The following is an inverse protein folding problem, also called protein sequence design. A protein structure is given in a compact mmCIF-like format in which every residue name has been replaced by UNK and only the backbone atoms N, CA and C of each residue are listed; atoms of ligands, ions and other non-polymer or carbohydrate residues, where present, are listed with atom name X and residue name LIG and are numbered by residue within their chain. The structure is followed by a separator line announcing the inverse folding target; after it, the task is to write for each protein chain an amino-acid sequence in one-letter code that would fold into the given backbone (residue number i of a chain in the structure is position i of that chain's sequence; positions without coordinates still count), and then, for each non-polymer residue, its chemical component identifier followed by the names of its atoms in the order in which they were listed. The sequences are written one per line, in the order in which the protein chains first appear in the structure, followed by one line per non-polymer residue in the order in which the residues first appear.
data_IF_280836703360
#
_entry.id   IF_280836703360
#
_cell.length_a   1.000
_cell.length_b   1.000
_cell.length_c   1.000
_cell.angle_alpha   90.00
_cell.angle_beta   90.00
_cell.angle_gamma   90.00
#
_symmetry.space_group_name_H-M   'P 1'
#
loop_
_entity.id
_entity.type
_entity.pdbx_description
1 polymer ?
#
# COMPACT_ATOMS: atom_id res chain seq x y z
N UNK A 1 -14.00 -18.17 16.15
CA UNK A 1 -13.35 -18.90 15.25
C UNK A 1 -12.20 -18.05 14.94
N UNK A 2 -10.72 -18.79 14.64
CA UNK A 2 -10.08 -17.74 14.26
C UNK A 2 -9.80 -18.12 12.64
N UNK A 3 -9.36 -16.75 12.32
CA UNK A 3 -9.19 -16.62 10.79
C UNK A 3 -8.09 -17.59 9.87
N UNK A 4 -7.87 -17.59 8.67
CA UNK A 4 -7.39 -18.76 8.02
C UNK A 4 -6.85 -17.86 6.96
N UNK A 5 -5.76 -18.01 6.30
CA UNK A 5 -5.45 -17.34 5.30
C UNK A 5 -5.47 -18.48 4.16
N UNK A 6 -6.37 -18.00 3.01
CA UNK A 6 -6.77 -19.32 1.75
C UNK A 6 -6.00 -18.90 0.63
N UNK A 7 -5.24 -18.06 0.39
CA UNK A 7 -3.76 -18.12 -0.69
C UNK A 7 -3.19 -16.91 0.06
N UNK A 8 -1.75 -16.84 -1.18
CA UNK A 8 -1.33 -15.75 -0.58
C UNK A 8 -0.13 -15.61 -2.05
N UNK A 9 -0.18 -14.44 -3.25
CA UNK A 9 0.92 -14.34 -3.95
C UNK A 9 1.68 -12.66 -3.33
N UNK A 10 2.74 -12.90 -3.90
CA UNK A 10 3.78 -11.59 -4.43
C UNK A 10 4.11 -11.36 -5.76
N UNK A 11 4.93 -9.94 -5.60
CA UNK A 11 5.77 -9.49 -6.82
C UNK A 11 6.97 -10.07 -6.37
N UNK A 12 8.29 -10.47 -7.37
CA UNK A 12 9.32 -10.22 -7.44
C UNK A 12 9.98 -9.25 -6.65
N UNK A 13 10.64 -9.14 -5.88
CA UNK A 13 11.50 -7.70 -4.80
C UNK A 13 12.77 -7.33 -6.39
N UNK A 14 12.35 -6.22 -6.75
CA UNK A 14 13.18 -4.93 -7.70
C UNK A 14 14.46 -4.43 -7.19
N UNK A 15 15.32 -4.16 -7.59
CA UNK A 15 16.27 -3.72 -7.41
C UNK A 15 16.20 -1.46 -7.38
N UNK A 16 16.78 -1.13 -5.94
CA UNK A 16 16.37 0.21 -6.64
C UNK A 16 16.84 0.80 -8.30
N UNK A 17 16.00 1.53 -8.88
CA UNK A 17 16.14 1.56 -10.09
C UNK A 17 16.26 0.73 -11.17
N UNK A 18 15.63 -0.49 -10.56
CA UNK A 18 15.52 -1.58 -11.79
C UNK A 18 14.63 -1.73 -12.35
N UNK A 19 14.30 -2.81 -12.66
CA UNK A 19 13.46 -3.41 -13.38
C UNK A 19 11.89 -2.47 -12.98
N UNK A 20 11.99 -2.85 -12.28
CA UNK A 20 9.82 -1.96 -11.50
C UNK A 20 9.96 -0.18 -11.83
N UNK A 21 10.90 0.69 -11.59
CA UNK A 21 11.09 1.60 -11.79
C UNK A 21 9.97 2.04 -12.87
N UNK A 22 9.60 1.76 -14.24
CA UNK A 22 8.09 2.28 -14.39
C UNK A 22 6.96 1.87 -13.84
N UNK A 23 6.90 0.75 -13.12
CA UNK A 23 5.68 0.36 -11.83
C UNK A 23 5.63 1.36 -10.77
N UNK A 24 4.55 1.87 -10.37
CA UNK A 24 4.07 3.17 -9.41
C UNK A 24 3.12 1.35 -8.52
N UNK A 25 3.64 1.98 -7.28
CA UNK A 25 3.33 0.16 -5.71
C UNK A 25 1.91 0.14 -5.86
N UNK A 26 0.77 1.21 -6.48
CA UNK A 26 -0.31 0.70 -6.79
C UNK A 26 -0.47 -0.27 -8.13
N UNK A 27 0.39 -0.05 -9.16
CA UNK A 27 0.15 -1.73 -10.02
C UNK A 27 1.14 -2.87 -9.51
N UNK A 28 1.95 -3.05 -8.44
CA UNK A 28 2.58 -3.98 -7.79
C UNK A 28 1.18 -4.44 -7.04
N UNK A 29 0.89 -3.62 -6.52
CA UNK A 29 -0.06 -3.95 -5.25
C UNK A 29 -1.36 -4.66 -6.16
N UNK A 30 -2.11 -4.04 -7.25
CA UNK A 30 -2.42 -4.61 -7.78
C UNK A 30 -2.39 -5.82 -8.47
N UNK A 31 -0.94 -5.89 -9.44
CA UNK A 31 -0.85 -7.31 -9.73
C UNK A 31 -0.94 -8.57 -8.42
N UNK A 32 -0.23 -8.33 -7.24
CA UNK A 32 -0.49 -9.06 -5.60
C UNK A 32 -1.60 -9.51 -5.62
N UNK A 33 -2.64 -8.68 -5.57
CA UNK A 33 -4.22 -8.86 -5.49
C UNK A 33 -4.50 -9.76 -6.13
N UNK A 34 -4.30 -9.58 -7.29
CA UNK A 34 -5.32 -9.86 -8.94
C UNK A 34 -4.81 -11.98 -8.30
N UNK A 35 -3.40 -12.01 -8.25
CA UNK A 35 -2.90 -13.55 -8.50
C UNK A 35 -3.61 -13.85 -6.99
N UNK A 36 -3.61 -13.02 -5.61
CA UNK A 36 -3.72 -13.77 -4.48
C UNK A 36 -5.68 -14.43 -4.59
N UNK A 37 -6.41 -13.63 -5.50
CA UNK A 37 -7.63 -13.77 -5.73
C UNK A 37 -8.10 -15.09 -6.42
N UNK A 38 -7.24 -15.24 -7.74
CA UNK A 38 -6.65 -16.11 -8.35
C UNK A 38 -6.49 -17.64 -7.91
N UNK A 39 -5.28 -17.47 -7.03
CA UNK A 39 -5.27 -18.81 -6.38
C UNK A 39 -6.47 -19.00 -5.44
N UNK A 40 -6.94 -18.39 -4.41
CA UNK A 40 -8.39 -18.53 -3.86
C UNK A 40 -9.43 -19.09 -4.56
N UNK A 41 -9.30 -18.85 -5.47
CA UNK A 41 -10.69 -19.14 -6.41
C UNK A 41 -11.85 -18.51 -5.71
N UNK A 42 -11.91 -17.06 -5.22
CA UNK A 42 -12.68 -16.30 -4.72
C UNK A 42 -13.81 -15.53 -5.72
N UNK A 43 -14.48 -15.04 -5.90
CA UNK A 43 -14.95 -13.62 -6.65
C UNK A 43 -14.80 -12.89 -5.59
N UNK A 44 -14.44 -11.95 -6.83
CA UNK A 44 -13.76 -10.47 -5.99
C UNK A 44 -15.27 -9.89 -5.48
N UNK A 45 -16.05 -10.12 -6.14
CA UNK A 45 -17.39 -9.55 -5.42
C UNK A 45 -17.79 -10.47 -4.16
N UNK A 46 -17.42 -11.31 -3.29
CA UNK A 46 -16.95 -11.62 -2.17
C UNK A 46 -16.25 -11.14 -0.88
N UNK A 47 -15.38 -10.13 -1.92
CA UNK A 47 -14.21 -9.52 -0.40
C UNK A 47 -15.31 -7.95 0.00
N UNK A 48 -15.10 -8.54 1.24
CA UNK A 48 -15.50 -7.41 1.80
C UNK A 48 -14.80 -6.11 2.44
N UNK A 49 -13.36 -6.57 2.51
CA UNK A 49 -12.53 -5.11 2.77
C UNK A 49 -11.38 -5.27 1.85
N UNK A 50 -10.52 -4.14 1.92
CA UNK A 50 -8.94 -4.75 1.47
C UNK A 50 -8.35 -3.62 2.63
N UNK A 51 -7.09 -4.25 3.44
CA UNK A 51 -6.55 -3.67 4.27
C UNK A 51 -5.00 -4.23 3.37
N UNK A 52 -4.38 -2.72 3.21
CA UNK A 52 -3.07 -2.84 2.63
C UNK A 52 -2.29 -1.95 2.88
N UNK A 53 -0.61 -2.01 3.29
CA UNK A 53 -0.18 -1.47 3.99
C UNK A 53 0.87 -0.54 2.53
N UNK A 54 0.97 0.45 2.75
CA UNK A 54 2.28 1.19 1.81
C UNK A 54 2.62 2.58 2.50
N UNK A 55 4.06 3.03 2.45
CA UNK A 55 4.64 3.89 3.82
C UNK A 55 5.02 5.12 2.37
N UNK A 56 5.50 5.27 1.40
CA UNK A 56 5.81 6.17 0.60
C UNK A 56 4.75 6.59 -0.07
N UNK A 57 3.85 7.52 0.24
CA UNK A 57 2.43 7.83 -0.51
C UNK A 57 2.72 8.78 -0.79
N UNK A 58 3.87 10.07 -0.63
CA UNK A 58 4.28 11.36 -1.21
C UNK A 58 3.80 11.04 -3.13
N UNK A 59 2.65 12.00 -3.13
CA UNK A 59 2.59 11.90 -4.67
C UNK A 59 1.43 10.81 -5.12
N UNK A 60 1.18 10.04 -4.54
CA UNK A 60 0.62 8.59 -4.86
C UNK A 60 -0.92 8.69 -5.01
N UNK A 61 -1.36 9.46 -4.96
CA UNK A 61 -3.23 9.81 -4.95
C UNK A 61 -3.98 9.78 -3.73
N UNK A 62 -5.12 9.12 -3.81
CA UNK A 62 -6.15 8.96 -2.78
C UNK A 62 -5.94 7.87 -2.79
N UNK A 63 -5.98 7.25 -1.29
CA UNK A 63 -6.58 5.87 -0.80
C UNK A 63 -5.59 4.80 -1.93
N UNK A 64 -4.40 4.49 -1.60
CA UNK A 64 -3.53 3.76 -2.71
C UNK A 64 -3.90 2.31 -2.08
N UNK A 65 -4.39 2.14 -1.33
CA UNK A 65 -4.83 0.60 -0.87
C UNK A 65 -6.37 0.43 -2.12
N UNK A 66 -7.30 1.58 -2.09
CA UNK A 66 -8.67 1.34 -2.68
C UNK A 66 -7.54 1.42 -4.83
N UNK A 67 -7.15 2.13 -5.05
CA UNK A 67 -5.96 2.00 -6.38
C UNK A 67 -6.00 0.72 -6.93
N UNK A 68 -5.09 -0.18 -5.90
CA UNK A 68 -4.37 -1.32 -5.83
C UNK A 68 -5.59 -2.52 -5.83
N UNK A 69 -6.78 -2.43 -5.14
CA UNK A 69 -7.51 -2.89 -4.95
C UNK A 69 -8.24 -3.05 -6.35
N UNK A 70 -8.80 -2.06 -6.69
CA UNK A 70 -9.39 -1.97 -8.21
C UNK A 70 -8.49 -2.61 -9.42
N UNK A 71 -7.64 -2.17 -9.54
CA UNK A 71 -6.00 -3.01 -10.37
C UNK A 71 -6.17 -4.55 -10.32
N UNK A 72 -6.28 -5.00 -8.75
CA UNK A 72 -6.84 -6.07 -8.70
C UNK A 72 -8.13 -7.06 -8.96
N UNK A 73 -9.18 -6.18 -9.73
CA UNK A 73 -9.99 -6.95 -9.70
C UNK A 73 -10.96 -6.48 -8.83
N UNK A 74 -11.15 -5.95 -7.74
CA UNK A 74 -12.11 -5.83 -6.64
C UNK A 74 -12.93 -4.86 -6.94
N UNK A 75 -13.94 -4.65 -6.72
CA UNK A 75 -15.30 -3.82 -6.96
C UNK A 75 -14.96 -2.09 -6.41
N UNK A 76 -15.31 -1.45 -6.67
CA UNK A 76 -15.02 0.15 -6.15
C UNK A 76 -16.01 0.00 -5.29
N UNK A 77 -16.79 -0.45 -4.96
CA UNK A 77 -18.27 -0.41 -3.84
C UNK A 77 -17.45 -1.12 -2.48
N UNK A 78 -16.68 -2.10 -2.21
CA UNK A 78 -16.14 -2.72 -1.69
C UNK A 78 -14.73 -1.40 -0.49
N UNK A 79 -14.98 -1.36 0.65
CA UNK A 79 -14.09 -0.55 1.69
C UNK A 79 -12.65 -0.91 1.29
N UNK A 80 -11.76 0.12 1.52
CA UNK A 80 -10.45 0.10 1.46
C UNK A 80 -9.70 1.33 2.05
N UNK A 81 -8.79 0.35 2.62
CA UNK A 81 -7.72 1.17 4.13
C UNK A 81 -6.30 0.86 3.44
N UNK A 82 -5.91 2.08 3.81
CA UNK A 82 -4.20 2.41 3.47
C UNK A 82 -3.56 2.72 4.68
N UNK A 83 -3.05 1.41 5.04
CA UNK A 83 -2.08 1.66 6.12
C UNK A 83 -0.81 2.14 6.05
N UNK A 84 -0.46 3.11 7.41
CA UNK A 84 1.18 3.30 7.75
C UNK A 84 1.52 3.16 9.18
N UNK A 85 2.52 1.81 8.93
CA UNK A 85 3.28 1.32 10.12
C UNK A 85 4.89 1.25 9.92
N UNK A 86 5.42 1.80 9.44
CA UNK A 86 6.60 1.95 8.56
C UNK A 86 6.81 0.63 7.82
N UNK A 87 7.86 -0.20 8.08
CA UNK A 87 8.42 -2.12 7.54
C UNK A 87 6.75 -2.72 7.72
N UNK A 88 6.29 -2.13 9.11
CA UNK A 88 5.60 -3.29 9.30
C UNK A 88 3.95 -3.13 9.12
N UNK A 89 3.69 -2.38 8.31
CA UNK A 89 2.13 -1.88 7.81
C UNK A 89 1.85 -3.18 6.59
N UNK A 90 2.57 -4.07 6.31
CA UNK A 90 1.89 -4.92 5.72
C UNK A 90 1.62 -6.40 6.58
N UNK A 91 2.14 -6.61 7.55
CA UNK A 91 1.93 -7.20 8.51
C UNK A 91 1.03 -6.79 9.52
N UNK A 92 0.70 -5.54 9.56
CA UNK A 92 -0.29 -4.78 10.61
C UNK A 92 -1.81 -4.86 9.62
N UNK A 93 -1.45 -5.01 8.35
CA UNK A 93 -3.02 -4.87 7.80
C UNK A 93 -3.68 -6.30 7.81
N UNK A 94 -2.74 -7.89 8.06
CA UNK A 94 -3.16 -8.83 8.34
C UNK A 94 -3.74 -9.25 9.50
N UNK A 95 -2.43 -8.45 10.50
CA UNK A 95 -3.04 -8.56 11.99
C UNK A 95 -4.82 -8.05 12.02
N UNK A 96 -5.08 -6.79 11.32
CA UNK A 96 -6.30 -6.36 11.18
C UNK A 96 -7.50 -6.77 10.79
N UNK A 97 -6.95 -7.63 9.60
CA UNK A 97 -7.95 -8.61 9.18
C UNK A 97 -8.66 -9.87 10.19
N UNK A 98 -7.59 -10.16 10.47
CA UNK A 98 -7.85 -11.15 11.83
C UNK A 98 -8.72 -10.80 12.76
N UNK A 99 -8.75 -9.53 13.35
CA UNK A 99 -9.12 -8.87 13.91
C UNK A 99 -11.08 -8.67 13.42
N UNK A 100 -11.27 -8.02 12.49
CA UNK A 100 -12.53 -7.93 11.76
C UNK A 100 -12.85 -9.20 11.45
N UNK A 101 -12.39 -10.21 10.95
CA UNK A 101 -12.93 -11.33 10.78
C UNK A 101 -13.21 -11.80 12.24
N UNK A 102 -12.95 -12.14 13.27
CA UNK A 102 -13.15 -12.75 14.50
C UNK A 102 -13.96 -12.24 15.29
N UNK A 103 -14.38 -10.87 14.82
CA UNK A 103 -15.37 -9.73 15.47
C UNK A 103 -16.60 -10.06 14.64
N UNK A 104 -16.48 -10.47 13.54
CA UNK A 104 -17.57 -11.04 12.81
C UNK A 104 -18.34 -9.69 11.92
N UNK A 105 -17.43 -8.74 11.74
CA UNK A 105 -17.55 -7.65 10.74
C UNK A 105 -17.16 -7.60 9.11
N UNK A 106 -16.09 -8.49 9.12
CA UNK A 106 -15.57 -9.41 7.33
C UNK A 106 -15.45 -10.91 7.62
N UNK A 107 -15.69 -11.49 6.65
CA UNK A 107 -15.67 -12.85 6.05
C UNK A 107 -14.46 -12.90 5.36
N UNK A 108 -14.58 -12.49 4.34
CA UNK A 108 -13.24 -12.56 3.59
C UNK A 108 -12.48 -11.19 3.49
N UNK A 109 -11.27 -10.82 3.84
CA UNK A 109 -10.67 -9.47 3.71
C UNK A 109 -9.32 -9.80 2.32
N UNK A 110 -8.92 -9.09 2.12
CA UNK A 110 -7.85 -9.04 0.98
C UNK A 110 -6.61 -8.07 1.87
N UNK A 111 -5.83 -8.57 2.45
CA UNK A 111 -4.60 -8.12 3.73
C UNK A 111 -3.52 -7.93 2.73
N UNK A 112 -2.43 -7.30 2.77
CA UNK A 112 -1.21 -7.36 2.56
C UNK A 112 -0.53 -6.09 2.55
N UNK A 113 0.36 -5.87 1.51
CA UNK A 113 1.31 -4.43 1.53
C UNK A 113 1.93 -4.14 0.12
N UNK A 114 2.34 -2.98 -0.47
CA UNK A 114 3.10 -3.18 -1.42
C UNK A 114 3.86 -1.62 -1.11
N UNK A 115 4.95 -1.27 -1.43
CA UNK A 115 6.32 0.12 -1.91
C UNK A 115 6.86 0.07 -2.97
N UNK A 116 7.21 1.41 -3.69
CA UNK A 116 8.16 1.53 -4.48
C UNK A 116 8.79 2.37 -4.40
N UNK A 117 10.35 2.29 -3.40
CA UNK A 117 11.09 3.38 -3.14
C UNK A 117 11.71 3.85 -4.31
N UNK A 118 11.54 3.12 -5.55
CA UNK A 118 12.74 3.91 -6.57
C UNK A 118 11.64 5.07 -7.16
N UNK A 119 9.79 4.98 -7.02
CA UNK A 119 9.12 5.96 -7.75
C UNK A 119 8.99 7.14 -6.87
N UNK A 120 9.32 7.30 -5.33
CA UNK A 120 9.71 8.17 -4.36
C UNK A 120 10.20 9.42 -4.69
N UNK A 121 8.96 10.68 -4.33
CA UNK A 121 9.49 11.68 -4.90
C UNK A 121 10.37 12.75 -4.23
N UNK A 122 10.80 13.39 -4.67
CA UNK A 122 11.83 14.87 -3.71
C UNK A 122 10.48 15.79 -3.54
N UNK A 123 10.32 15.84 -2.46
CA UNK A 123 9.08 17.27 -1.89
C UNK A 123 9.75 18.23 -1.61
N UNK A 124 8.92 19.58 -1.98
CA UNK A 124 9.31 21.01 -1.84
C UNK A 124 8.26 21.75 -0.74
N UNK A 125 9.11 21.64 0.57
CA UNK A 125 7.90 22.00 1.51
C UNK A 125 7.57 23.71 0.89
N UNK A 126 8.41 24.52 0.63
CA UNK A 126 8.26 25.80 0.34
C UNK A 126 7.35 25.92 -0.77
N UNK A 127 6.93 24.54 -1.78
CA UNK A 127 5.85 24.79 -2.75
C UNK A 127 4.67 25.47 -2.73
N UNK A 128 4.16 25.64 -2.02
CA UNK A 128 2.43 25.65 -2.07
C UNK A 128 2.64 27.52 -1.93
N UNK A 129 3.57 28.07 -0.69
CA UNK A 129 3.73 29.94 -0.41
C UNK A 129 4.73 30.73 -0.72
N UNK A 130 5.86 29.81 -1.40
CA UNK A 130 7.21 30.52 -2.08
C UNK A 130 8.12 30.29 -0.67
N UNK A 131 9.53 30.70 -0.77
CA UNK A 131 10.34 30.60 0.15
C UNK A 131 10.78 32.29 0.80
N UNK A 132 10.11 32.95 -0.14
CA UNK A 132 10.02 34.07 -0.29
C UNK A 132 11.61 35.10 -0.69
N UNK A 133 12.82 34.31 -0.26
CA UNK A 133 13.99 35.18 -0.54
C UNK A 133 15.50 33.83 -0.03
N UNK A 134 16.07 33.38 -0.82
CA UNK A 134 17.46 32.70 -0.61
C UNK A 134 16.99 31.29 -0.85
N UNK A 135 17.84 30.59 -0.57
CA UNK A 135 17.97 28.85 -0.81
C UNK A 135 16.72 28.06 -0.01
N UNK A 136 16.36 27.15 -0.12
CA UNK A 136 15.50 26.48 -0.28
C UNK A 136 15.59 24.55 -0.41
N UNK A 137 15.51 23.73 0.70
CA UNK A 137 15.78 22.22 0.28
C UNK A 137 14.57 21.49 -0.15
N UNK A 138 15.27 20.81 -0.91
CA UNK A 138 13.85 19.58 -1.64
C UNK A 138 14.66 18.20 -0.87
N UNK A 139 13.84 17.54 0.11
CA UNK A 139 13.84 16.32 0.79
C UNK A 139 13.03 15.22 -0.18
N UNK A 140 13.99 14.51 0.42
CA UNK A 140 13.79 13.05 -0.49
C UNK A 140 12.68 12.53 0.47
N UNK A 141 11.84 12.26 0.16
CA UNK A 141 10.80 11.42 0.64
C UNK A 141 11.04 9.81 0.92
N UNK A 142 11.49 9.24 0.13
CA UNK A 142 12.15 7.89 0.62
C UNK A 142 13.10 8.12 1.81
N UNK A 143 13.67 8.74 2.14
CA UNK A 143 14.66 8.83 2.94
C UNK A 143 13.96 9.75 4.19
N UNK A 144 13.21 10.61 4.24
CA UNK A 144 12.13 11.59 5.16
C UNK A 144 10.76 10.31 5.61
N UNK A 145 10.05 10.12 4.96
CA UNK A 145 9.15 9.48 5.11
C UNK A 145 9.65 7.82 5.31
N UNK A 146 10.44 7.21 4.98
CA UNK A 146 10.61 5.56 5.02
C UNK A 146 11.81 5.49 6.16
N UNK A 147 13.04 6.09 6.31
CA UNK A 147 14.54 5.66 6.47
C UNK A 147 14.73 6.89 7.54
N UNK A 148 14.29 8.03 7.91
CA UNK A 148 14.85 8.49 9.20
C UNK A 148 13.96 8.99 10.49
N UNK A 149 14.42 8.46 11.60
CA UNK A 149 14.12 9.11 12.91
C UNK A 149 13.36 10.41 12.88
N UNK A 150 12.40 10.02 13.40
CA UNK A 150 11.11 11.62 13.53
C UNK A 150 11.94 12.00 14.75
N UNK A 151 12.40 11.38 15.64
CA UNK A 151 12.90 11.90 17.18
C UNK A 151 14.55 12.18 17.59
N UNK A 152 15.17 11.30 16.56
CA UNK A 152 16.52 11.81 16.72
C UNK A 152 17.42 12.29 15.22
#
# INVERSE_FOLDING_TARGET
MGAVITAIARTPIGRFGGAFTPLPAVELGGSAIAGALERSGLDPASVDETLFGHVLQAGAGQITARQAAVRGGISMSVPATTINKVCLSGMTAIAEADRHIRLGEATFVVAGGMESMTNAPYVLPTGRYGARMGDTTMIDSMTHDGLWCAFD
#
